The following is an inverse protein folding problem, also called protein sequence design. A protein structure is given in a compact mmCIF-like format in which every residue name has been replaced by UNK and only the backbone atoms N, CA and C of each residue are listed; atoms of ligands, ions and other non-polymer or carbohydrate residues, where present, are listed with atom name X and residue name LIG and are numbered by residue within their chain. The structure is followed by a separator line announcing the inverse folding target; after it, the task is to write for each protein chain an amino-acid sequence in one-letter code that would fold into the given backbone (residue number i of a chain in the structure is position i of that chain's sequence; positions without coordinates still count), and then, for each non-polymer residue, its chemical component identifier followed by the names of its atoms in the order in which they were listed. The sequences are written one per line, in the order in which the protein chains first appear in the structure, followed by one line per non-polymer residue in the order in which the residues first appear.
data_IF_883962773843
#
_entry.id   IF_883962773843
#
_cell.length_a   1.000
_cell.length_b   1.000
_cell.length_c   1.000
_cell.angle_alpha   90.00
_cell.angle_beta   90.00
_cell.angle_gamma   90.00
#
_symmetry.space_group_name_H-M   'P 1'
#
loop_
_entity.id
_entity.type
_entity.pdbx_description
1 polymer ?
#
# COMPACT_ATOMS: atom_id res chain seq x y z
N UNK A 1 -8.81 -61.80 32.22
CA UNK A 1 -7.66 -60.37 32.33
C UNK A 1 -7.14 -61.07 30.70
N UNK A 2 -6.55 -60.32 29.68
CA UNK A 2 -6.44 -58.83 29.70
C UNK A 2 -7.52 -58.88 28.73
N UNK A 3 -8.24 -57.23 28.91
CA UNK A 3 -8.79 -56.63 28.17
C UNK A 3 -7.97 -55.85 27.07
N UNK A 4 -8.12 -56.29 25.69
CA UNK A 4 -7.50 -55.49 24.51
C UNK A 4 -7.71 -53.99 24.76
N UNK A 5 -6.79 -53.06 25.06
CA UNK A 5 -7.39 -51.39 24.98
C UNK A 5 -6.63 -51.48 23.41
N UNK A 6 -7.97 -50.71 22.94
CA UNK A 6 -7.58 -50.25 21.64
C UNK A 6 -7.03 -48.46 21.94
N UNK A 7 -5.75 -48.12 22.14
CA UNK A 7 -5.40 -46.77 22.10
C UNK A 7 -6.33 -46.02 20.83
N UNK A 8 -7.43 -45.90 20.98
CA UNK A 8 -7.85 -44.77 19.43
C UNK A 8 -6.82 -43.35 19.91
N UNK A 9 -5.98 -43.04 19.04
CA UNK A 9 -5.29 -41.90 18.94
C UNK A 9 -6.22 -40.91 18.46
N UNK A 10 -7.03 -40.05 18.67
CA UNK A 10 -7.78 -39.28 18.20
C UNK A 10 -6.84 -37.79 18.02
N UNK A 11 -6.49 -37.91 16.47
CA UNK A 11 -6.04 -37.26 15.99
C UNK A 11 -7.05 -36.42 15.02
N UNK A 12 -7.51 -35.60 15.89
CA UNK A 12 -8.48 -34.17 15.77
C UNK A 12 -7.60 -33.53 14.94
N UNK A 13 -8.42 -33.32 14.02
CA UNK A 13 -7.39 -32.48 12.67
C UNK A 13 -8.04 -31.33 13.49
N UNK A 14 -7.12 -30.03 14.01
CA UNK A 14 -7.11 -28.73 14.24
C UNK A 14 -6.26 -28.71 12.61
N UNK A 15 -7.47 -28.86 11.65
CA UNK A 15 -7.07 -27.41 10.59
C UNK A 15 -7.42 -25.52 10.85
N UNK A 16 -6.16 -25.57 12.18
CA UNK A 16 -5.91 -24.15 12.31
C UNK A 16 -6.38 -23.36 11.28
N UNK A 17 -7.64 -22.44 11.38
CA UNK A 17 -7.47 -21.16 10.24
C UNK A 17 -5.96 -20.66 10.59
N UNK A 18 -4.92 -20.84 10.26
CA UNK A 18 -3.65 -20.03 10.11
C UNK A 18 -4.03 -18.43 9.36
N UNK A 19 -4.52 -17.22 10.23
CA UNK A 19 -4.86 -16.33 9.69
C UNK A 19 -3.07 -15.44 9.07
N UNK A 20 -2.77 -15.69 7.94
CA UNK A 20 -1.92 -15.63 7.12
C UNK A 20 -1.35 -13.65 7.61
N UNK A 21 -1.05 -13.49 8.24
CA UNK A 21 -0.71 -12.18 8.67
C UNK A 21 0.13 -11.77 7.48
N UNK A 22 -0.39 -10.65 6.65
CA UNK A 22 0.14 -9.90 5.82
C UNK A 22 0.57 -9.32 6.18
N UNK A 23 2.15 -8.98 6.30
CA UNK A 23 3.21 -7.87 5.98
C UNK A 23 2.75 -6.88 5.31
N UNK A 24 2.65 -5.77 5.69
CA UNK A 24 2.77 -4.31 4.39
C UNK A 24 4.28 -4.40 4.14
N UNK A 25 3.46 -4.48 2.65
CA UNK A 25 4.81 -4.32 1.39
C UNK A 25 5.52 -3.03 1.41
N UNK A 26 4.78 -1.71 1.46
CA UNK A 26 5.29 -0.49 1.76
C UNK A 26 6.03 -0.04 3.25
N UNK A 27 7.52 0.21 2.34
CA UNK A 27 8.05 0.50 3.34
C UNK A 27 8.23 1.62 3.87
N UNK A 28 8.21 2.38 5.10
CA UNK A 28 7.72 4.02 5.35
C UNK A 28 6.72 4.78 4.84
N UNK A 29 5.66 3.94 4.70
CA UNK A 29 4.42 4.36 4.37
C UNK A 29 3.85 5.40 5.03
N UNK A 30 4.38 5.22 6.54
CA UNK A 30 4.23 6.29 7.05
C UNK A 30 5.11 7.60 7.34
N UNK A 31 6.25 7.59 6.52
CA UNK A 31 6.99 8.68 6.31
C UNK A 31 7.56 9.41 7.34
N UNK A 32 8.06 8.28 8.53
CA UNK A 32 8.19 8.79 10.21
C UNK A 32 10.09 8.74 10.08
N UNK A 33 10.23 7.56 9.19
CA UNK A 33 11.97 7.32 9.24
C UNK A 33 12.46 8.36 8.20
N UNK A 34 13.86 8.95 8.97
CA UNK A 34 14.40 10.74 9.01
C UNK A 34 15.21 10.55 7.61
N UNK A 35 14.75 11.06 6.51
CA UNK A 35 15.66 11.48 5.52
C UNK A 35 17.23 12.05 5.26
N UNK A 36 17.80 11.34 4.41
CA UNK A 36 19.18 11.28 4.61
C UNK A 36 19.96 12.22 3.19
N UNK A 37 19.04 12.68 2.69
CA UNK A 37 19.36 13.71 1.88
C UNK A 37 19.12 15.09 2.68
N UNK A 38 19.90 16.38 1.59
CA UNK A 38 19.37 17.54 2.32
C UNK A 38 18.16 17.95 1.19
N UNK A 39 16.76 18.13 1.92
CA UNK A 39 15.93 19.19 0.95
C UNK A 39 16.40 20.80 0.28
N UNK A 40 15.63 20.59 -1.01
CA UNK A 40 15.63 22.03 -1.29
C UNK A 40 14.85 22.09 -2.57
N UNK A 41 14.03 22.96 -2.40
CA UNK A 41 13.67 24.11 -1.19
C UNK A 41 13.21 23.60 -0.12
N UNK A 42 13.17 24.19 1.47
CA UNK A 42 12.75 23.52 2.34
C UNK A 42 12.55 25.09 3.49
N UNK A 43 11.53 24.72 4.54
CA UNK A 43 11.36 25.84 5.46
C UNK A 43 11.08 25.01 6.88
N UNK A 44 10.42 25.32 7.82
CA UNK A 44 11.11 25.56 9.19
C UNK A 44 10.71 24.23 9.49
N UNK A 45 9.71 23.30 9.13
CA UNK A 45 8.55 22.56 9.50
C UNK A 45 8.39 21.68 8.04
N UNK A 46 8.89 21.81 6.53
CA UNK A 46 9.28 21.26 5.72
C UNK A 46 10.03 20.96 4.67
N UNK A 47 10.31 20.14 3.99
CA UNK A 47 11.37 20.33 2.97
C UNK A 47 11.01 19.20 1.55
N UNK A 48 11.40 19.58 0.41
CA UNK A 48 11.07 18.93 -0.74
C UNK A 48 12.65 18.08 -0.70
N UNK A 49 12.08 16.77 -1.16
CA UNK A 49 13.36 15.73 -1.62
C UNK A 49 13.13 15.02 -2.81
N UNK A 50 14.28 14.58 -2.97
CA UNK A 50 14.65 13.38 -4.64
C UNK A 50 13.91 12.45 -4.13
N UNK A 51 14.17 11.62 -2.83
CA UNK A 51 14.09 10.65 -2.34
C UNK A 51 13.65 10.39 -0.75
N UNK A 52 12.75 9.79 -0.11
CA UNK A 52 12.89 9.36 1.08
C UNK A 52 12.96 8.00 1.62
N UNK A 53 13.25 7.36 3.01
CA UNK A 53 13.47 6.22 3.16
C UNK A 53 12.57 5.34 2.83
N UNK A 54 12.58 3.82 2.72
CA UNK A 54 11.51 2.68 2.15
C UNK A 54 11.40 3.29 0.78
N UNK A 55 12.81 3.78 0.05
CA UNK A 55 13.11 3.69 -1.26
C UNK A 55 12.08 4.28 -2.13
N UNK A 56 11.29 5.47 -1.73
CA UNK A 56 10.59 6.50 -2.27
C UNK A 56 11.44 7.61 -3.38
N UNK A 57 10.90 7.20 -4.36
CA UNK A 57 11.51 8.32 -5.38
C UNK A 57 10.69 8.91 -6.49
N UNK A 58 11.32 10.01 -6.43
CA UNK A 58 10.53 11.29 -7.61
C UNK A 58 10.78 10.41 -8.95
N UNK A 59 9.71 10.63 -9.92
CA UNK A 59 9.83 10.34 -10.87
C UNK A 59 9.43 11.51 -11.66
N UNK A 60 8.79 12.62 -11.33
CA UNK A 60 8.54 13.89 -12.23
C UNK A 60 8.53 14.83 -11.20
N UNK A 61 8.23 15.65 -11.86
CA UNK A 61 7.93 17.46 -10.90
C UNK A 61 9.37 17.91 -10.21
N UNK A 62 8.42 18.39 -9.23
CA UNK A 62 9.79 19.34 -8.19
C UNK A 62 10.26 18.60 -6.97
N UNK A 63 9.14 17.34 -6.43
CA UNK A 63 9.93 16.35 -5.59
C UNK A 63 8.88 15.74 -4.87
N UNK A 64 9.48 15.00 -3.70
CA UNK A 64 8.52 14.51 -2.59
C UNK A 64 8.47 16.18 -1.10
N UNK A 65 7.51 16.59 -1.05
CA UNK A 65 7.23 17.39 -0.19
C UNK A 65 6.81 16.78 1.13
N UNK A 66 7.89 16.43 1.96
CA UNK A 66 8.05 16.09 3.80
C UNK A 66 7.24 17.52 4.38
N UNK A 67 6.28 17.39 5.12
CA UNK A 67 6.12 18.15 6.32
C UNK A 67 5.67 17.41 7.60
N UNK A 68 6.21 18.35 8.26
CA UNK A 68 6.33 17.87 9.40
C UNK A 68 4.85 18.32 10.62
N UNK A 69 4.12 18.22 10.69
CA UNK A 69 3.00 18.88 11.56
C UNK A 69 2.85 20.12 11.14
N UNK A 70 3.05 21.07 9.99
CA UNK A 70 3.02 21.88 9.68
C UNK A 70 2.09 22.59 9.27
N UNK A 71 0.77 22.02 8.20
CA UNK A 71 -0.41 22.88 7.62
C UNK A 71 -1.17 22.07 8.43
N UNK A 72 -1.16 20.97 8.77
CA UNK A 72 -2.11 19.87 9.80
C UNK A 72 -1.27 18.98 10.82
N UNK A 73 -2.16 18.03 11.47
CA UNK A 73 -1.66 17.23 12.35
C UNK A 73 -1.67 15.87 11.35
N UNK A 74 -0.09 15.02 11.51
CA UNK A 74 -0.10 13.93 10.82
C UNK A 74 -1.22 13.04 10.94
N UNK A 75 -1.77 12.04 10.13
CA UNK A 75 -2.08 11.00 10.57
C UNK A 75 -1.31 10.09 11.34
N UNK A 76 -0.80 9.41 11.27
CA UNK A 76 0.47 8.85 11.97
C UNK A 76 1.75 9.75 12.08
N UNK A 77 1.93 9.94 13.31
CA UNK A 77 3.63 10.36 13.94
C UNK A 77 3.81 11.82 13.35
N UNK A 78 4.50 12.27 13.01
CA UNK A 78 4.99 13.44 12.76
C UNK A 78 4.67 13.73 11.15
N UNK A 79 5.18 13.05 10.25
CA UNK A 79 5.13 13.60 8.88
C UNK A 79 4.14 13.12 8.14
N UNK A 80 3.68 13.93 6.94
CA UNK A 80 2.84 13.28 5.81
C UNK A 80 3.66 14.11 4.65
N UNK A 81 3.58 13.64 3.11
CA UNK A 81 3.66 14.05 1.76
C UNK A 81 2.90 14.71 1.53
N UNK A 82 3.17 15.70 0.46
CA UNK A 82 2.37 16.59 -0.30
C UNK A 82 3.12 16.42 -2.26
N UNK A 83 2.18 16.34 -2.95
CA UNK A 83 3.16 16.06 -4.13
C UNK A 83 2.47 17.39 -5.09
N UNK A 84 2.32 18.57 -4.66
CA UNK A 84 2.18 19.90 -5.02
C UNK A 84 3.51 20.63 -4.51
N UNK A 85 4.49 19.73 -4.86
CA UNK A 85 5.27 20.68 -3.90
C UNK A 85 6.28 21.87 -4.40
N UNK A 86 6.67 22.66 -3.54
CA UNK A 86 7.56 23.93 -3.54
C UNK A 86 8.82 23.37 -4.67
N UNK A 87 9.10 24.39 -6.05
CA UNK A 87 9.94 23.98 -6.84
C UNK A 87 11.15 25.09 -6.83
N UNK A 88 12.18 24.25 -6.84
CA UNK A 88 13.52 25.26 -6.22
C UNK A 88 14.30 25.86 -7.79
N UNK A 89 13.26 27.09 -8.46
CA UNK A 89 13.46 27.71 -9.94
C UNK A 89 12.91 27.56 -10.61
N UNK A 90 11.51 27.23 -10.70
CA UNK A 90 10.40 26.78 -12.13
C UNK A 90 10.20 25.40 -12.29
N UNK A 91 9.53 24.97 -13.10
CA UNK A 91 8.59 23.81 -13.65
C UNK A 91 7.32 23.49 -12.51
N UNK A 92 6.69 22.79 -13.14
CA UNK A 92 5.96 22.10 -12.13
C UNK A 92 5.72 21.36 -11.58
N UNK A 93 4.58 22.12 -10.00
CA UNK A 93 4.81 22.02 -8.74
C UNK A 93 3.94 20.42 -8.71
N UNK A 94 3.45 20.25 -9.29
CA UNK A 94 3.02 18.61 -9.18
C UNK A 94 3.72 17.98 -9.82
N UNK A 95 3.87 17.03 -8.79
CA UNK A 95 5.05 15.94 -8.98
C UNK A 95 4.43 14.38 -8.83
N UNK A 96 5.28 13.18 -9.14
CA UNK A 96 4.96 11.90 -8.99
C UNK A 96 5.91 11.27 -8.31
N UNK A 97 5.35 10.36 -7.24
CA UNK A 97 6.80 10.07 -5.99
C UNK A 97 6.11 8.00 -6.50
N UNK A 98 7.22 7.45 -5.79
CA UNK A 98 6.91 6.37 -6.49
C UNK A 98 7.45 5.07 -5.48
N UNK A 99 7.15 3.71 -5.08
CA UNK A 99 7.81 2.98 -4.67
C UNK A 99 8.21 1.37 -5.54
N UNK A 100 9.50 0.81 -5.61
CA UNK A 100 9.48 -0.28 -6.88
C UNK A 100 9.27 -1.39 -5.44
N UNK A 101 8.04 -2.22 -5.73
CA UNK A 101 7.94 -3.50 -5.35
C UNK A 101 8.39 -4.73 -5.85
N UNK A 102 9.36 -5.79 -5.32
CA UNK A 102 9.74 -7.15 -6.11
C UNK A 102 8.96 -8.25 -5.40
N UNK A 103 9.07 -9.32 -6.07
CA UNK A 103 9.06 -10.89 -5.59
C UNK A 103 7.21 -10.58 -5.42
N UNK A 104 6.34 -9.66 -5.79
CA UNK A 104 4.76 -10.01 -6.12
C UNK A 104 4.27 -11.28 -7.01
N UNK A 105 3.46 -11.67 -6.83
CA UNK A 105 2.68 -12.84 -6.99
C UNK A 105 2.13 -12.20 -8.69
N UNK A 106 2.18 -12.71 -9.53
CA UNK A 106 1.76 -12.47 -10.84
C UNK A 106 -0.17 -13.15 -10.73
N UNK A 107 -0.49 -12.13 -11.15
CA UNK A 107 -2.11 -12.48 -10.62
C UNK A 107 -2.79 -12.63 -9.36
N UNK A 108 -2.38 -12.14 -8.09
CA UNK A 108 -2.58 -12.11 -6.87
C UNK A 108 -3.03 -10.13 -6.88
N UNK A 109 -3.66 -10.43 -5.99
CA UNK A 109 -4.56 -9.09 -5.65
C UNK A 109 -3.88 -8.45 -4.43
N UNK A 110 -3.80 -7.40 -4.65
CA UNK A 110 -3.20 -6.62 -2.93
C UNK A 110 -4.31 -5.54 -2.95
N UNK A 111 -4.73 -5.56 -1.60
CA UNK A 111 -5.05 -4.47 -0.81
C UNK A 111 -4.31 -3.18 -0.78
N UNK A 112 -4.50 -1.84 -1.15
CA UNK A 112 -3.80 -0.69 -1.23
C UNK A 112 -4.99 -0.22 -0.45
N UNK A 113 -4.13 0.65 0.87
CA UNK A 113 -5.11 1.85 1.47
C UNK A 113 -4.22 3.15 1.79
N UNK A 114 -4.31 3.87 2.35
CA UNK A 114 -3.74 5.56 2.85
C UNK A 114 -4.45 6.67 2.87
N UNK A 115 -3.73 7.06 3.57
CA UNK A 115 -4.59 8.14 4.14
C UNK A 115 -4.59 9.43 3.30
N UNK A 116 -5.54 10.10 3.15
CA UNK A 116 -5.32 11.65 2.25
C UNK A 116 -6.13 12.30 3.03
N UNK A 117 -5.79 13.92 2.81
CA UNK A 117 -6.54 15.14 3.50
C UNK A 117 -6.16 16.10 2.21
N UNK A 118 -7.71 17.04 1.80
CA UNK A 118 -7.16 18.12 1.08
C UNK A 118 -7.16 18.99 1.69
N UNK A 119 -6.17 19.95 0.94
CA UNK A 119 -5.43 21.36 2.04
C UNK A 119 -6.24 22.32 1.79
N UNK A 120 -6.78 22.65 0.27
CA UNK A 120 -7.15 24.17 0.27
C UNK A 120 -8.90 23.71 -0.34
N UNK A 121 -9.72 24.70 -0.18
CA UNK A 121 -11.04 25.34 -0.50
C UNK A 121 -10.84 25.55 -1.90
N UNK A 122 -9.83 25.51 -3.02
CA UNK A 122 -10.19 26.14 -4.16
C UNK A 122 -10.93 25.50 -5.39
N UNK A 123 -11.56 24.58 -5.04
CA UNK A 123 -12.84 23.93 -5.60
C UNK A 123 -12.32 22.49 -6.13
N UNK A 124 -12.89 21.56 -6.97
CA UNK A 124 -12.02 20.29 -7.42
C UNK A 124 -10.91 20.24 -8.23
N UNK A 125 -10.15 21.19 -8.20
CA UNK A 125 -9.22 20.62 -9.15
C UNK A 125 -7.79 21.28 -8.88
N UNK A 126 -7.74 20.83 -6.98
CA UNK A 126 -6.51 21.52 -6.37
C UNK A 126 -5.51 20.67 -5.59
N UNK A 127 -6.22 19.57 -4.86
CA UNK A 127 -6.15 18.28 -4.40
C UNK A 127 -5.91 17.35 -4.55
N UNK A 128 -6.25 17.17 -5.62
CA UNK A 128 -6.04 15.71 -6.92
C UNK A 128 -5.03 15.19 -6.57
N UNK A 129 -4.98 13.14 -5.99
CA UNK A 129 -3.91 12.87 -5.84
C UNK A 129 -4.66 11.22 -6.85
N UNK A 130 -3.95 10.99 -7.62
CA UNK A 130 -3.98 9.74 -8.98
C UNK A 130 -2.93 8.67 -7.91
N UNK A 131 -3.78 7.37 -7.97
CA UNK A 131 -2.93 6.68 -7.52
C UNK A 131 -2.31 5.42 -9.05
N UNK A 132 -0.98 5.53 -9.03
CA UNK A 132 -0.12 4.77 -10.21
C UNK A 132 -0.09 3.37 -10.01
N UNK A 133 -0.58 2.57 -10.80
CA UNK A 133 -0.05 0.66 -10.61
C UNK A 133 0.25 0.45 -11.73
N UNK A 134 2.11 0.08 -11.78
CA UNK A 134 2.19 -0.57 -13.43
C UNK A 134 3.73 -1.45 -13.19
N UNK A 135 3.65 -2.62 -13.88
CA UNK A 135 4.46 -2.85 -14.23
C UNK A 135 5.91 -2.25 -15.04
N UNK A 136 6.06 -1.40 -15.24
CA UNK A 136 6.78 -0.27 -16.43
C UNK A 136 6.73 1.40 -16.31
N UNK A 137 7.53 1.93 -15.48
CA UNK A 137 8.01 3.40 -15.39
C UNK A 137 7.36 4.13 -16.26
N UNK A 138 7.94 3.39 -17.61
CA UNK A 138 7.47 4.72 -18.65
C UNK A 138 6.23 4.73 -18.97
N UNK A 139 5.33 3.86 -18.60
CA UNK A 139 3.52 3.83 -18.62
C UNK A 139 2.91 4.05 -17.36
N UNK A 140 3.21 5.50 -16.84
CA UNK A 140 2.69 5.77 -15.52
C UNK A 140 1.16 7.14 -16.43
N UNK A 141 0.77 6.48 -17.13
CA UNK A 141 -0.34 6.85 -18.78
C UNK A 141 -1.45 6.09 -18.02
N UNK A 142 -2.08 5.42 -16.86
CA UNK A 142 -3.31 4.84 -16.42
C UNK A 142 -3.62 4.87 -15.20
N UNK A 143 -3.89 6.49 -14.58
CA UNK A 143 -4.45 6.12 -12.97
C UNK A 143 -5.23 6.45 -12.77
N UNK A 144 -5.68 5.58 -11.64
CA UNK A 144 -6.85 5.63 -11.24
C UNK A 144 -7.04 6.55 -10.62
N UNK A 145 -7.84 7.66 -10.61
CA UNK A 145 -8.21 8.64 -9.92
C UNK A 145 -8.72 9.11 -8.89
N UNK A 146 -8.18 9.12 -7.35
CA UNK A 146 -8.90 8.50 -6.47
C UNK A 146 -9.34 9.72 -5.21
N UNK A 147 -8.67 10.67 -5.62
CA UNK A 147 -9.00 12.10 -4.44
C UNK A 147 -8.85 13.18 -5.09
N UNK A 148 -9.92 14.19 -5.31
CA UNK A 148 -9.55 15.76 -5.22
C UNK A 148 -10.72 16.57 -4.66
N UNK A 149 -10.69 16.09 -3.41
CA UNK A 149 -12.01 16.78 -3.02
C UNK A 149 -11.65 18.31 -2.28
N UNK A 150 -12.23 18.90 -1.20
CA UNK A 150 -11.72 20.41 -0.79
C UNK A 150 -11.82 19.83 0.88
N UNK A 151 -11.10 21.14 1.38
CA UNK A 151 -10.70 21.24 2.66
C UNK A 151 -12.02 21.40 3.78
N UNK A 152 -13.10 22.16 3.02
CA UNK A 152 -14.61 22.10 3.44
C UNK A 152 -14.89 20.98 3.70
N UNK A 153 -14.65 19.99 2.74
CA UNK A 153 -15.63 18.72 3.08
C UNK A 153 -15.56 17.91 4.22
N UNK A 154 -13.82 17.97 4.74
CA UNK A 154 -13.60 17.11 5.65
C UNK A 154 -13.16 17.52 7.24
N UNK A 155 -13.39 17.42 7.92
CA UNK A 155 -12.58 17.45 8.92
C UNK A 155 -11.08 17.13 10.16
N UNK A 156 -10.80 16.35 8.90
CA UNK A 156 -9.68 15.05 9.19
C UNK A 156 -9.29 14.03 8.24
N UNK A 157 -8.37 13.52 8.49
CA UNK A 157 -7.73 12.81 7.58
C UNK A 157 -9.21 11.41 7.28
N UNK A 158 -8.68 10.99 6.28
CA UNK A 158 -9.83 9.66 5.64
C UNK A 158 -9.13 8.79 4.56
N UNK A 159 -9.48 7.54 5.10
CA UNK A 159 -9.06 6.37 4.16
C UNK A 159 -9.24 6.37 2.70
N UNK A 160 -8.83 6.06 2.08
CA UNK A 160 -9.02 5.69 0.74
C UNK A 160 -7.78 4.07 0.46
N UNK A 161 -9.59 3.15 -0.64
CA UNK A 161 -8.58 2.04 -0.33
C UNK A 161 -8.73 1.42 -1.74
N UNK A 162 -7.89 0.96 -2.70
CA UNK A 162 -8.08 0.42 -3.84
C UNK A 162 -7.55 -1.41 -3.99
N UNK A 163 -8.07 -2.10 -4.85
CA UNK A 163 -7.79 -3.56 -5.10
C UNK A 163 -6.97 -3.34 -6.67
N UNK A 164 -5.50 -3.87 -6.44
CA UNK A 164 -4.52 -3.69 -7.32
C UNK A 164 -3.89 -5.50 -7.80
N UNK A 165 -4.10 -5.64 -9.00
CA UNK A 165 -3.96 -6.76 -9.77
C UNK A 165 -2.23 -6.46 -9.86
N UNK A 166 -1.37 -7.48 -9.04
CA UNK A 166 -0.13 -7.71 -9.60
C UNK A 166 0.24 -8.06 -11.40
N UNK A 167 0.69 -7.17 -12.37
CA UNK A 167 0.42 -8.05 -13.78
C UNK A 167 2.08 -8.25 -14.12
N UNK A 168 3.10 -8.20 -13.67
CA UNK A 168 4.42 -8.50 -13.70
C UNK A 168 4.90 -8.91 -11.94
N UNK A 169 6.10 -9.29 -11.12
CA UNK A 169 6.86 -9.88 -10.48
C UNK A 169 7.31 -8.30 -9.63
N UNK A 170 7.73 -7.47 -10.79
CA UNK A 170 8.28 -6.05 -10.28
C UNK A 170 7.22 -5.02 -10.60
N UNK A 171 6.18 -4.57 -9.65
CA UNK A 171 5.32 -3.35 -9.51
C UNK A 171 5.93 -1.89 -9.38
N UNK A 172 5.55 -0.97 -9.54
CA UNK A 172 5.66 0.17 -8.99
C UNK A 172 4.46 0.68 -8.57
N UNK A 173 4.29 1.32 -7.24
CA UNK A 173 3.31 1.78 -6.61
C UNK A 173 3.75 3.49 -6.64
N UNK A 174 2.47 4.26 -7.33
CA UNK A 174 3.56 5.84 -7.34
C UNK A 174 1.89 6.14 -6.64
N UNK A 175 1.88 8.32 -6.63
CA UNK A 175 1.07 8.73 -6.48
C UNK A 175 0.93 10.19 -7.05
N UNK A 176 0.20 10.75 -7.59
CA UNK A 176 0.99 11.73 -8.38
C UNK A 176 -0.19 12.76 -8.11
N UNK A 177 0.40 14.21 -7.97
CA UNK A 177 -0.83 15.43 -7.85
C UNK A 177 -0.89 16.20 -9.31
N UNK A 178 -2.52 16.07 -9.05
CA UNK A 178 -2.97 16.26 -9.79
C UNK A 178 -3.91 17.05 -9.97
N UNK A 179 -3.75 18.51 -10.47
CA UNK A 179 -5.03 19.81 -10.93
C UNK A 179 -4.16 20.90 -10.98
N UNK A 180 -4.42 22.18 -10.40
CA UNK A 180 -3.09 23.51 -10.40
C UNK A 180 -2.06 23.11 -9.88
N UNK A 181 -0.85 23.42 -10.76
CA UNK A 181 0.53 23.80 -10.45
C UNK A 181 0.78 24.82 -9.37
N UNK A 182 0.29 24.93 -8.17
CA UNK A 182 0.08 26.40 -7.36
C UNK A 182 0.86 25.92 -5.78
N UNK A 183 1.72 25.03 -5.71
CA UNK A 183 2.63 24.48 -4.36
C UNK A 183 1.81 24.19 -3.44
N UNK A 184 0.25 23.99 -3.48
CA UNK A 184 -0.98 23.81 -2.46
C UNK A 184 -2.08 22.41 -3.06
N UNK A 185 -1.50 20.94 -2.48
CA UNK A 185 -2.37 20.03 -3.08
C UNK A 185 -2.95 19.02 -2.08
N UNK A 186 -3.37 17.89 -2.04
CA UNK A 186 -3.78 17.44 -1.18
C UNK A 186 -2.62 16.64 -0.66
N UNK A 187 -2.76 16.10 1.00
CA UNK A 187 -1.97 15.76 1.48
C UNK A 187 -1.90 13.82 1.77
N UNK A 188 -0.79 12.86 1.66
CA UNK A 188 -0.54 11.73 1.94
C UNK A 188 -0.13 11.34 3.17
N UNK A 189 -0.98 10.34 3.67
CA UNK A 189 0.37 9.35 4.85
C UNK A 189 -0.56 8.31 5.02
N UNK A 190 0.62 7.26 6.02
CA UNK A 190 0.48 5.80 5.95
C UNK A 190 -0.17 5.04 4.85
N UNK A 191 0.44 4.73 4.35
CA UNK A 191 0.39 3.63 2.79
C UNK A 191 0.70 2.74 3.41
N UNK A 192 -0.51 1.42 2.85
CA UNK A 192 -0.04 0.10 3.06
C UNK A 192 -0.47 -0.32 1.98
N UNK A 193 -0.03 -1.79 1.73
CA UNK A 193 -0.47 -2.52 0.52
C UNK A 193 -0.17 -3.79 0.68
N UNK A 194 -1.38 -4.43 0.70
CA UNK A 194 -0.70 -6.01 1.84
C UNK A 194 -1.23 -6.87 0.55
N UNK A 195 -1.09 -8.53 0.84
CA UNK A 195 -1.31 -9.29 -0.26
C UNK A 195 -3.17 -9.72 -0.23
N UNK A 196 -3.67 -9.77 -0.98
CA UNK A 196 -5.16 -10.16 -0.14
C UNK A 196 -5.70 -11.40 -0.90
N UNK A 197 -5.20 -12.64 0.24
CA UNK A 197 -5.98 -13.62 0.17
C UNK A 197 -6.82 -13.62 -0.36
N UNK A 198 -7.02 -15.02 -1.68
CA UNK A 198 -8.12 -15.14 -2.20
C UNK A 198 -8.00 -16.62 -1.51
N UNK A 199 -9.45 -17.18 -1.38
CA UNK A 199 -9.91 -18.35 -0.64
C UNK A 199 -9.67 -19.41 -1.64
N UNK A 200 -8.45 -20.12 -0.97
CA UNK A 200 -8.03 -21.31 -2.33
C UNK A 200 -8.86 -21.97 -2.79
N UNK A 201 -9.15 -22.22 -3.92
CA UNK A 201 -10.60 -23.14 -4.81
C UNK A 201 -10.82 -24.28 -3.67
N UNK A 202 -11.47 -25.09 -3.13
CA UNK A 202 -12.23 -25.96 -2.48
C UNK A 202 -11.34 -27.25 -2.84
N UNK A 203 -10.16 -27.33 -4.53
CA UNK A 203 -9.42 -28.31 -4.43
C UNK A 203 -8.55 -28.61 -3.50
N UNK A 204 -8.04 -27.69 -2.46
CA UNK A 204 -6.92 -27.97 -1.09
C UNK A 204 -7.84 -28.82 -0.56
N UNK A 205 -9.05 -28.51 0.15
CA UNK A 205 -10.08 -29.34 0.92
C UNK A 205 -10.11 -30.38 0.37
N UNK A 206 -10.16 -30.55 -0.89
CA UNK A 206 -11.00 -32.18 -1.69
C UNK A 206 -9.62 -32.61 -1.59
N UNK A 207 -8.22 -32.15 -2.05
CA UNK A 207 -7.39 -32.84 -1.79
C UNK A 207 -6.99 -33.32 -0.26
N UNK A 208 -7.27 -32.59 0.54
CA UNK A 208 -7.48 -33.03 2.18
C UNK A 208 -8.07 -34.25 2.25
N UNK A 209 -9.48 -34.15 1.94
CA UNK A 209 -10.04 -35.02 2.09
C UNK A 209 -10.31 -36.26 1.24
N UNK A 210 -9.22 -36.28 0.00
CA UNK A 210 -8.73 -37.36 -0.64
C UNK A 210 -7.73 -37.72 0.03
N UNK A 211 -6.66 -37.45 0.64
CA UNK A 211 -5.16 -38.21 1.16
C UNK A 211 -5.83 -38.77 2.30
N UNK A 212 -6.89 -38.36 3.04
CA UNK A 212 -7.47 -38.68 4.45
C UNK A 212 -8.38 -40.09 4.08
N UNK A 213 -9.26 -39.89 2.84
CA UNK A 213 -10.14 -41.28 2.31
C UNK A 213 -8.87 -42.23 1.73
N UNK A 214 -7.98 -41.99 1.26
CA UNK A 214 -7.15 -42.62 1.12
C UNK A 214 -6.06 -43.57 1.96
N UNK A 215 -5.90 -42.88 2.73
CA UNK A 215 -5.22 -43.00 4.56
C UNK A 215 -6.32 -44.30 5.18
N UNK A 216 -7.73 -44.00 5.22
CA UNK A 216 -8.29 -44.96 6.22
C UNK A 216 -8.97 -46.54 5.10
N UNK A 217 -8.55 -46.27 3.47
CA UNK A 217 -8.67 -47.16 2.44
C UNK A 217 -7.60 -48.21 2.44
N UNK A 218 -6.36 -47.44 2.53
CA UNK A 218 -5.07 -48.00 2.80
C UNK A 218 -4.80 -49.21 4.08
N UNK A 219 -5.78 -48.90 5.33
CA UNK A 219 -5.67 -49.43 6.65
C UNK A 219 -7.05 -50.39 6.79
N UNK A 220 -8.09 -50.53 5.62
CA UNK A 220 -9.21 -51.43 5.74
C UNK A 220 -8.59 -52.79 4.97
N UNK A 221 -7.51 -52.72 4.16
CA UNK A 221 -6.66 -53.68 3.16
C UNK A 221 -5.82 -54.59 3.97
N UNK A 222 -4.76 -53.93 4.96
CA UNK A 222 -4.30 -54.77 6.31
C UNK A 222 -4.99 -55.40 6.83
N UNK A 223 -6.38 -55.76 7.38
CA UNK A 223 -7.05 -56.04 8.12
C UNK A 223 -7.58 -57.26 7.21
#
# INVERSE_FOLDING_TARGET
MPIKTLKALSAAALMGLASMANANLIENGDFEAAPTGSPSPSGPNWGVYQTLPGEWETYSGAGIELQTNAVVTAHSGSNYVELDSHSNGGGSTNSVMYQTLTDLIIGNFYDLSFWYRPRTNNGSNDNGIDVLWTGDTSNFLSPLSIANQVSSDYNDWVEYTAILEATNATMYLGFAATGLDNTLGGFIDTVSLTDRPVPTPGSSALLGLGLVGLYFARRRKQH
#
